data_IF_981356996330
#
_entry.id   IF_981356996330
#
_cell.length_a   1.000
_cell.length_b   1.000
_cell.length_c   1.000
_cell.angle_alpha   90.00
_cell.angle_beta   90.00
_cell.angle_gamma   90.00
#
_symmetry.space_group_name_H-M   'P 1'
#
loop_
_entity.id
_entity.type
_entity.pdbx_description
1 polymer ?
#
# COMPACT_ATOMS: atom_id res chain seq x y z
N UNK A 1 0.99 -1.02 22.26
CA UNK A 1 0.07 0.44 21.90
C UNK A 1 1.05 1.81 22.29
N UNK A 2 0.88 2.69 20.89
CA UNK A 2 1.51 3.73 21.30
C UNK A 2 0.64 4.79 22.12
N UNK A 3 1.64 5.49 23.11
CA UNK A 3 0.89 6.26 24.12
C UNK A 3 1.00 7.51 23.92
N UNK A 4 0.33 8.06 23.28
CA UNK A 4 -0.36 9.33 22.65
C UNK A 4 0.55 10.44 23.30
N UNK A 5 0.42 10.43 24.74
CA UNK A 5 0.10 11.60 25.80
C UNK A 5 1.90 12.43 25.91
N UNK A 6 2.85 11.29 25.68
CA UNK A 6 4.16 11.74 26.38
C UNK A 6 5.57 12.17 25.22
N UNK A 7 5.19 11.94 23.67
CA UNK A 7 5.75 12.31 23.25
C UNK A 7 6.09 12.78 21.91
N UNK A 8 6.08 13.96 21.78
CA UNK A 8 5.95 15.21 20.55
C UNK A 8 6.96 14.72 19.83
N UNK A 9 6.14 13.64 18.55
CA UNK A 9 7.21 13.76 17.29
C UNK A 9 6.77 14.87 16.18
N UNK A 10 7.44 15.69 16.22
CA UNK A 10 7.08 16.05 14.20
C UNK A 10 7.57 15.45 13.25
N UNK A 11 6.81 14.66 12.83
CA UNK A 11 7.34 13.84 11.27
C UNK A 11 6.48 14.65 10.51
N UNK A 12 7.24 14.73 9.10
CA UNK A 12 6.28 14.53 8.05
C UNK A 12 5.94 13.70 7.56
N UNK A 13 5.38 12.98 7.18
CA UNK A 13 4.98 11.58 6.22
C UNK A 13 4.52 12.12 5.12
N UNK A 14 5.35 11.02 3.96
CA UNK A 14 4.64 11.37 2.68
C UNK A 14 4.15 9.95 2.47
N UNK A 15 3.34 9.95 1.93
CA UNK A 15 2.17 8.80 1.21
C UNK A 15 2.86 8.62 -0.32
N UNK A 16 3.24 7.87 -0.22
CA UNK A 16 3.50 7.25 -2.31
C UNK A 16 2.66 6.46 -3.04
N UNK A 17 1.75 6.21 -3.56
CA UNK A 17 1.27 5.38 -4.17
C UNK A 17 2.25 4.30 -5.46
N UNK A 18 1.94 2.92 -5.15
CA UNK A 18 3.07 2.17 -5.96
C UNK A 18 2.79 3.07 -7.55
N UNK A 19 3.70 2.48 -8.50
CA UNK A 19 3.86 2.25 -9.80
C UNK A 19 2.66 1.57 -10.62
N UNK A 20 2.62 1.88 -11.68
CA UNK A 20 1.43 0.95 -12.44
C UNK A 20 1.96 -0.18 -12.58
N UNK A 21 1.13 -1.44 -12.44
CA UNK A 21 1.17 -2.78 -12.92
C UNK A 21 0.61 -2.74 -14.51
N UNK A 22 0.44 -4.16 -14.99
CA UNK A 22 0.04 -4.32 -16.42
C UNK A 22 -1.84 -4.06 -15.75
N UNK A 23 -2.03 -5.04 -14.53
CA UNK A 23 -3.78 -5.10 -13.98
C UNK A 23 -4.24 -3.65 -14.29
N UNK A 24 -3.47 -2.95 -13.45
CA UNK A 24 -3.84 -1.43 -13.82
C UNK A 24 -4.18 -0.46 -14.94
N UNK A 25 -3.26 -1.32 -15.96
CA UNK A 25 -3.62 -0.68 -17.10
C UNK A 25 -4.88 -1.48 -17.92
N UNK A 26 -5.20 -2.91 -17.68
CA UNK A 26 -6.45 -3.50 -17.99
C UNK A 26 -7.44 -2.93 -16.52
N UNK A 27 -7.55 -2.08 -15.68
CA UNK A 27 -8.75 -2.01 -14.88
C UNK A 27 -9.01 -3.29 -13.66
N UNK A 28 -8.70 -3.62 -13.58
CA UNK A 28 -8.70 -4.85 -12.73
C UNK A 28 -8.02 -4.96 -11.35
N UNK A 29 -9.46 -5.57 -10.54
CA UNK A 29 -8.77 -6.01 -9.35
C UNK A 29 -7.73 -6.57 -8.97
N UNK A 30 -6.63 -5.63 -8.34
CA UNK A 30 -5.73 -6.53 -8.10
C UNK A 30 -5.40 -5.87 -6.02
N UNK A 31 -5.43 -7.39 -5.81
CA UNK A 31 -5.13 -6.72 -3.88
C UNK A 31 -3.94 -7.86 -3.40
N UNK A 32 -4.37 -8.76 -3.27
CA UNK A 32 -3.73 -10.48 -3.01
C UNK A 32 -3.05 -10.65 -3.81
N UNK A 33 -2.85 -10.57 -4.67
CA UNK A 33 -2.30 -10.91 -6.06
C UNK A 33 -0.75 -9.88 -6.53
N UNK A 34 0.24 -10.78 -5.85
CA UNK A 34 1.93 -9.91 -6.15
C UNK A 34 2.30 -10.13 -7.58
N UNK A 35 1.61 -9.50 -8.06
CA UNK A 35 1.84 -8.50 -9.49
C UNK A 35 3.13 -7.47 -9.46
N UNK A 36 4.54 -7.82 -9.97
CA UNK A 36 5.25 -6.63 -10.22
C UNK A 36 4.50 -5.18 -11.42
N UNK A 37 5.89 -4.17 -11.01
CA UNK A 37 5.41 -3.19 -11.78
C UNK A 37 5.37 -3.15 -13.06
N UNK A 38 4.52 -2.92 -13.90
CA UNK A 38 5.27 -2.74 -15.57
C UNK A 38 5.88 -2.33 -16.01
N UNK A 39 6.51 -2.60 -17.68
CA UNK A 39 7.18 -1.52 -18.05
C UNK A 39 6.93 -0.11 -18.22
N UNK A 40 6.31 0.18 -18.48
CA UNK A 40 5.29 1.75 -18.35
C UNK A 40 5.18 2.42 -17.13
N UNK A 41 4.57 1.18 -16.09
CA UNK A 41 4.88 1.60 -14.56
C UNK A 41 6.44 2.17 -14.17
N UNK A 42 7.46 1.32 -14.49
CA UNK A 42 8.97 1.68 -14.33
C UNK A 42 9.39 2.82 -15.07
N UNK A 43 8.90 2.86 -15.95
CA UNK A 43 9.58 4.07 -16.86
C UNK A 43 8.80 5.63 -16.72
N UNK A 44 7.41 5.64 -15.98
CA UNK A 44 7.20 6.74 -15.62
C UNK A 44 7.09 6.92 -13.89
N UNK A 45 7.78 6.14 -13.48
CA UNK A 45 8.26 6.32 -12.04
C UNK A 45 9.90 6.96 -12.02
N UNK A 46 10.80 6.65 -13.19
CA UNK A 46 12.04 6.77 -13.28
C UNK A 46 12.17 8.33 -13.97
N UNK A 47 11.00 8.86 -14.74
CA UNK A 47 10.95 9.91 -14.64
C UNK A 47 10.35 10.95 -13.50
N UNK A 48 9.42 10.56 -12.85
CA UNK A 48 8.62 11.55 -11.59
C UNK A 48 9.96 11.31 -10.29
N UNK A 49 10.85 10.38 -10.75
CA UNK A 49 11.98 10.33 -9.88
C UNK A 49 12.94 11.84 -10.20
N UNK A 50 13.16 12.15 -11.37
CA UNK A 50 13.66 13.49 -11.32
C UNK A 50 13.47 14.44 -11.13
N UNK A 51 11.71 14.40 -11.16
CA UNK A 51 11.13 15.31 -10.81
C UNK A 51 10.89 15.75 -9.55
N UNK A 52 10.71 14.90 -8.88
CA UNK A 52 9.79 15.13 -7.44
C UNK A 52 10.81 14.73 -6.24
N UNK A 53 12.14 13.53 -6.20
CA UNK A 53 12.01 13.17 -5.41
C UNK A 53 13.97 13.11 -5.39
N UNK A 54 14.35 14.50 -4.95
CA UNK A 54 15.87 15.01 -5.27
C UNK A 54 16.24 14.51 -3.85
N UNK A 55 15.71 14.39 -2.57
CA UNK A 55 16.67 13.67 -1.66
C UNK A 55 15.45 12.73 -0.62
N UNK A 56 16.30 11.68 -0.51
CA UNK A 56 15.85 10.13 0.55
C UNK A 56 14.78 10.86 1.77
N UNK A 57 14.32 9.58 2.09
CA UNK A 57 13.26 10.04 3.13
C UNK A 57 14.60 9.71 4.07
N UNK A 58 14.16 9.88 5.30
CA UNK A 58 15.12 9.09 6.44
C UNK A 58 14.66 8.07 6.95
N UNK A 59 13.70 7.87 6.70
CA UNK A 59 12.68 6.62 6.94
C UNK A 59 12.24 6.17 5.99
N UNK A 60 12.42 4.67 4.98
CA UNK A 60 11.33 4.04 4.14
C UNK A 60 10.80 3.09 4.81
N UNK A 61 9.53 3.37 4.66
CA UNK A 61 8.76 1.83 4.82
C UNK A 61 7.32 1.51 3.38
N UNK A 62 7.23 0.46 3.41
CA UNK A 62 6.39 0.06 2.85
C UNK A 62 5.56 -1.12 2.83
N UNK A 63 4.68 -1.29 2.02
CA UNK A 63 4.11 -3.20 1.93
C UNK A 63 4.56 -3.52 1.62
N UNK A 64 4.69 -5.07 1.73
CA UNK A 64 5.46 -6.54 0.64
C UNK A 64 5.44 -6.33 -0.23
N UNK A 65 4.02 -6.03 -0.73
CA UNK A 65 3.67 -6.30 -2.02
C UNK A 65 4.92 -5.61 -3.43
N UNK A 66 5.12 -6.72 -4.35
CA UNK A 66 6.36 -6.49 -5.49
C UNK A 66 6.38 -4.82 -5.63
N UNK A 67 4.73 -4.52 -6.23
CA UNK A 67 5.20 -3.59 -6.63
C UNK A 67 5.18 -2.19 -5.63
N UNK A 68 5.17 -1.90 -4.76
CA UNK A 68 5.48 -1.38 -3.47
C UNK A 68 6.90 -1.46 -3.55
N UNK A 69 7.54 -2.46 -3.01
CA UNK A 69 8.70 -3.00 -2.71
C UNK A 69 10.00 -2.02 -4.03
N UNK A 70 9.31 -2.50 -5.39
CA UNK A 70 9.87 -1.86 -6.50
C UNK A 70 9.82 -0.55 -6.48
N UNK A 71 8.70 -0.05 -6.38
CA UNK A 71 8.68 1.76 -6.15
C UNK A 71 9.67 2.24 -5.42
N UNK A 72 9.44 2.23 -4.43
CA UNK A 72 10.14 2.21 -3.29
C UNK A 72 11.92 1.94 -3.64
N UNK A 73 12.28 1.19 -4.05
CA UNK A 73 13.62 1.05 -4.46
C UNK A 73 14.15 1.42 -5.93
N UNK A 74 13.01 1.85 -6.92
CA UNK A 74 13.45 2.60 -8.22
C UNK A 74 13.42 4.40 -7.54
N UNK A 75 12.75 4.74 -6.73
CA UNK A 75 12.68 6.44 -6.59
C UNK A 75 13.74 6.42 -5.68
N UNK A 76 13.83 5.55 -4.24
CA UNK A 76 15.23 6.13 -3.35
C UNK A 76 16.33 5.20 -3.23
N UNK A 77 16.73 4.37 -4.51
CA UNK A 77 18.11 3.49 -4.33
C UNK A 77 18.37 2.73 -3.38
N UNK A 78 17.58 2.91 -2.35
CA UNK A 78 17.48 2.05 -1.11
C UNK A 78 16.50 0.62 -0.35
N UNK A 79 16.78 -0.30 0.40
CA UNK A 79 16.26 -1.51 0.92
C UNK A 79 14.89 -0.21 1.64
N UNK A 80 13.71 -0.72 1.68
CA UNK A 80 12.96 -0.15 2.13
C UNK A 80 12.65 -1.61 3.91
N UNK A 81 11.60 -0.81 4.58
CA UNK A 81 11.46 -1.25 5.99
C UNK A 81 9.92 -2.08 5.50
N UNK A 82 9.73 -3.37 5.66
CA UNK A 82 8.42 -3.78 5.02
C UNK A 82 7.56 -3.98 6.18
N UNK A 83 6.23 -3.61 5.85
CA UNK A 83 5.20 -3.74 7.01
C UNK A 83 4.28 -4.62 6.34
N UNK A 84 4.20 -5.84 6.85
CA UNK A 84 3.45 -7.05 6.70
C UNK A 84 1.98 -6.69 6.62
N UNK A 85 1.46 -6.17 7.74
CA UNK A 85 -0.03 -5.70 7.96
C UNK A 85 -0.36 -4.47 6.45
N UNK A 86 0.63 -4.29 5.83
CA UNK A 86 0.32 -3.21 4.67
C UNK A 86 0.01 -3.80 3.17
N UNK A 87 -0.33 -4.53 3.43
CA UNK A 87 -0.76 -5.75 2.02
C UNK A 87 -1.90 -5.38 1.85
N UNK A 88 -2.36 -5.08 0.10
CA UNK A 88 -3.36 -4.78 -0.73
C UNK A 88 -4.08 -5.64 0.52
N UNK A 89 -5.67 -5.04 0.14
CA UNK A 89 -6.92 -5.88 0.60
C UNK A 89 -7.17 -6.70 -0.42
N UNK A 90 -7.43 -8.01 0.42
CA UNK A 90 -7.83 -9.36 -0.29
C UNK A 90 -9.44 -9.07 -1.23
N UNK A 91 -9.39 -9.07 -2.24
CA UNK A 91 -10.52 -8.84 -3.10
C UNK A 91 -11.50 -10.49 -3.31
N UNK A 92 -11.12 -11.47 -2.83
CA UNK A 92 -11.76 -12.66 -2.93
C UNK A 92 -11.89 -12.87 -4.89
N UNK A 93 -13.14 -13.13 -4.78
CA UNK A 93 -13.64 -13.39 -5.87
C UNK A 93 -13.87 -12.70 -6.85
N UNK A 94 -13.24 -10.95 -6.27
CA UNK A 94 -12.78 -10.03 -7.49
C UNK A 94 -11.66 -9.90 -8.51
N UNK A 95 -10.75 -10.74 -7.36
CA UNK A 95 -8.98 -10.68 -7.54
C UNK A 95 -9.11 -10.88 -9.34
N UNK A 96 -8.25 -10.39 -10.12
CA UNK A 96 -7.97 -10.49 -11.62
C UNK A 96 -9.05 -10.06 -11.98
N UNK A 97 -10.04 -9.83 -11.74
CA UNK A 97 -11.07 -9.12 -12.96
C UNK A 97 -11.80 -7.76 -13.29
N UNK A 98 -12.21 -7.53 -14.16
CA UNK A 98 -12.65 -6.07 -13.88
C UNK A 98 -13.74 -5.74 -14.25
N UNK A 99 -14.39 -4.72 -14.85
CA UNK A 99 -15.84 -4.33 -14.30
C UNK A 99 -16.71 -5.19 -15.21
N UNK A 100 -16.23 -5.44 -16.84
CA UNK A 100 -17.07 -6.13 -17.87
C UNK A 100 -17.19 -7.58 -17.26
N UNK A 101 -15.97 -8.16 -16.58
CA UNK A 101 -15.81 -9.00 -16.57
C UNK A 101 -17.19 -9.82 -15.10
N UNK A 102 -17.54 -8.91 -13.96
CA UNK A 102 -18.10 -8.60 -13.35
C UNK A 102 -19.54 -8.01 -12.98
N UNK A 103 -19.77 -6.96 -14.24
CA UNK A 103 -20.97 -6.12 -14.20
C UNK A 103 -22.40 -7.22 -14.27
N UNK A 104 -22.26 -8.70 -14.52
CA UNK A 104 -23.39 -9.49 -14.78
C UNK A 104 -23.61 -10.72 -13.21
N UNK A 105 -22.32 -10.09 -12.69
CA UNK A 105 -22.20 -11.14 -11.75
C UNK A 105 -23.24 -10.63 -10.47
N UNK A 106 -24.18 -11.32 -9.48
CA UNK A 106 -25.39 -11.05 -8.45
C UNK A 106 -24.58 -10.52 -7.16
N UNK A 107 -23.49 -11.40 -6.90
CA UNK A 107 -22.56 -10.68 -5.93
C UNK A 107 -21.72 -9.29 -6.06
N UNK A 108 -21.38 -9.22 -7.40
CA UNK A 108 -21.10 -7.91 -7.23
C UNK A 108 -21.47 -6.74 -7.36
N UNK A 109 -22.73 -7.02 -8.12
CA UNK A 109 -24.01 -6.01 -7.84
C UNK A 109 -23.99 -5.54 -6.62
N UNK A 110 -24.47 -6.81 -5.67
CA UNK A 110 -24.88 -6.56 -4.00
C UNK A 110 -23.62 -5.79 -3.72
N UNK A 111 -22.54 -6.10 -3.65
CA UNK A 111 -21.40 -5.40 -3.55
C UNK A 111 -21.34 -3.89 -4.03
N UNK A 112 -21.58 -3.07 -4.75
CA UNK A 112 -21.93 -2.19 -5.10
C UNK A 112 -23.15 -1.41 -4.56
N UNK A 113 -24.24 -2.19 -4.64
CA UNK A 113 -25.33 -1.50 -3.60
C UNK A 113 -24.77 -1.31 -2.50
N UNK A 114 -24.07 -2.31 -1.93
CA UNK A 114 -24.02 -1.74 -0.36
C UNK A 114 -22.67 -0.35 -0.08
N UNK A 115 -22.68 0.00 -1.24
CA UNK A 115 -21.04 1.64 -1.12
C UNK A 115 -19.80 0.63 -0.83
N UNK A 116 -19.86 -0.48 -1.41
CA UNK A 116 -18.32 -1.55 -0.38
C UNK A 116 -18.50 -1.72 1.12
N UNK A 117 -19.88 -1.69 1.66
CA UNK A 117 -19.41 -2.07 2.98
C UNK A 117 -19.59 -3.51 3.29
N UNK A 118 -20.21 -4.45 2.12
CA UNK A 118 -20.30 -5.84 2.18
C UNK A 118 -18.52 -6.37 1.81
N UNK A 119 -18.57 -7.49 2.84
CA UNK A 119 -17.14 -8.20 2.41
C UNK A 119 -16.83 -8.34 1.06
N UNK A 120 -15.60 -8.53 0.92
CA UNK A 120 -15.45 -9.29 -0.85
C UNK A 120 -15.68 -10.49 -0.32
N UNK A 121 -16.68 -11.21 -1.55
CA UNK A 121 -17.05 -12.40 -1.62
C UNK A 121 -15.39 -13.18 -1.24
N UNK A 122 -15.16 -14.20 -0.18
CA UNK A 122 -14.15 -14.85 -0.06
C UNK A 122 -13.19 -14.42 0.10
N UNK A 123 -13.07 -12.75 0.74
CA UNK A 123 -11.80 -12.24 0.86
C UNK A 123 -12.31 -11.13 2.10
N UNK A 124 -11.83 -10.26 2.08
CA UNK A 124 -11.37 -9.43 3.31
C UNK A 124 -12.94 -8.48 3.53
N UNK A 125 -13.12 -7.77 4.61
CA UNK A 125 -13.74 -7.17 4.81
C UNK A 125 -13.23 -5.96 5.28
N UNK A 126 -13.60 -4.57 4.98
CA UNK A 126 -13.43 -3.08 5.21
C UNK A 126 -12.74 -3.12 6.66
N UNK A 127 -13.49 -3.23 7.52
CA UNK A 127 -12.84 -3.27 8.96
C UNK A 127 -11.83 -4.27 9.22
N UNK A 128 -11.38 -5.82 9.11
CA UNK A 128 -10.12 -5.78 8.96
C UNK A 128 -9.09 -5.16 8.26
N UNK A 129 -9.50 -5.04 6.94
CA UNK A 129 -8.35 -4.37 6.07
C UNK A 129 -7.85 -2.75 6.77
N UNK A 130 -9.00 -2.11 7.63
CA UNK A 130 -8.70 -0.87 8.67
C UNK A 130 -7.67 -1.29 9.55
N UNK A 131 -8.33 -2.12 10.42
CA UNK A 131 -7.82 -2.54 11.39
C UNK A 131 -6.18 -3.07 11.44
N UNK A 132 -5.73 -3.74 10.56
CA UNK A 132 -4.34 -4.31 9.93
C UNK A 132 -3.64 -2.94 9.74
N UNK A 133 -4.36 -2.45 8.70
CA UNK A 133 -3.46 -1.07 8.47
C UNK A 133 -3.39 -0.44 9.70
N UNK A 134 -4.23 0.20 10.60
CA UNK A 134 -3.35 0.75 11.56
C UNK A 134 -2.77 0.46 12.85
N UNK A 135 -2.60 -1.34 12.88
CA UNK A 135 -1.37 -1.67 13.29
C UNK A 135 -0.04 -1.89 12.71
N UNK A 136 -0.03 -1.76 11.43
CA UNK A 136 1.16 -1.33 10.83
C UNK A 136 1.65 -0.13 10.56
N UNK A 137 0.90 0.55 11.09
CA UNK A 137 1.15 2.18 11.26
C UNK A 137 1.45 2.67 12.76
N UNK A 138 0.76 2.17 13.62
CA UNK A 138 1.35 1.90 15.44
C UNK A 138 2.40 1.17 15.44
N UNK A 139 3.17 0.07 14.60
CA UNK A 139 4.36 -0.59 14.39
C UNK A 139 4.85 0.71 13.88
N UNK A 140 5.27 0.76 12.86
CA UNK A 140 5.76 1.93 12.09
C UNK A 140 6.18 3.34 12.70
N UNK A 141 5.22 3.86 13.89
CA UNK A 141 5.49 4.62 14.85
C UNK A 141 6.33 4.55 16.19
N UNK A 142 6.28 3.43 16.32
CA UNK A 142 6.93 2.83 17.51
C UNK A 142 8.69 2.69 17.23
N UNK A 143 8.86 2.33 15.71
CA UNK A 143 10.10 1.98 15.23
C UNK A 143 10.71 2.74 14.68
N UNK A 144 9.55 4.18 14.61
CA UNK A 144 10.62 5.39 14.70
C UNK A 144 11.01 6.35 15.49
N UNK A 145 10.28 5.83 16.59
CA UNK A 145 10.68 6.24 17.83
C UNK A 145 12.02 5.33 18.44
N UNK A 146 12.52 4.47 18.54
CA UNK A 146 13.17 3.43 19.03
C UNK A 146 14.27 3.89 18.29
N UNK A 147 14.39 3.99 16.93
CA UNK A 147 15.48 4.74 15.63
C UNK A 147 15.98 6.08 15.74
N UNK A 148 14.41 7.07 16.39
CA UNK A 148 15.16 8.45 16.67
C UNK A 148 16.23 8.98 17.87
N UNK A 149 15.90 7.62 18.83
CA UNK A 149 16.92 7.75 20.35
C UNK A 149 18.05 7.30 19.80
N UNK A 150 18.41 6.20 18.97
CA UNK A 150 19.53 5.43 18.61
C UNK A 150 20.74 6.75 18.39
N UNK A 151 19.96 7.60 17.24
CA UNK A 151 20.57 8.54 16.96
C UNK A 151 20.99 9.68 17.19
N UNK A 152 20.32 9.93 18.15
CA UNK A 152 20.80 11.00 19.67
C UNK A 152 21.76 10.84 20.98
N UNK A 153 22.36 9.29 20.71
CA UNK A 153 23.36 9.00 21.63
C UNK A 153 24.61 8.87 20.67
#
# INVERSE_FOLDING_TARGET
MWNRTEDKIKAKITWIRHGMTQANGEHRYIGKTDEPLSETGIRLLQEKKKEYFSSPPEFLYTSPMKRCVQTAELLFERNPILIPEWKEMDFGQFEGKNYEELKDDPCYQKWIDSNGTLPFPGGESREQFIRRSMEGFDWMMSDILKRSEKNTG
#
